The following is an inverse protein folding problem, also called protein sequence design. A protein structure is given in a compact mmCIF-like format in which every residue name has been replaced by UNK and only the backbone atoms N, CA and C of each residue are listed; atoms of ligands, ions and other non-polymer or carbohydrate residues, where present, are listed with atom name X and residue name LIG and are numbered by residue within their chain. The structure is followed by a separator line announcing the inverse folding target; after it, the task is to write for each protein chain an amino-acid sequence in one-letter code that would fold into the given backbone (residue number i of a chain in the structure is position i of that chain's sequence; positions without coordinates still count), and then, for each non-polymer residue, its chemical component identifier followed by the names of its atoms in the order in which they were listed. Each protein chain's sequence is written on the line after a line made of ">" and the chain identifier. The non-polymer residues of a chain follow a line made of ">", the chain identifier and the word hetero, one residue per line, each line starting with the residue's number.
data_IF_395971915017
#
_entry.id   IF_395971915017
#
_cell.length_a   1.000
_cell.length_b   1.000
_cell.length_c   1.000
_cell.angle_alpha   90.00
_cell.angle_beta   90.00
_cell.angle_gamma   90.00
#
_symmetry.space_group_name_H-M   'P 1'
#
loop_
_entity.id
_entity.type
_entity.pdbx_description
1 polymer ?
#
# COMPACT_ATOMS: atom_id res chain seq x y z
N UNK A 1 -21.57 -1.38 32.51
CA UNK A 1 -22.46 0.15 32.95
C UNK A 1 -21.59 1.49 33.20
N UNK A 2 -20.39 1.40 33.48
CA UNK A 2 -19.21 2.55 33.31
C UNK A 2 -19.28 3.11 32.59
N UNK A 3 -19.27 2.56 31.54
CA UNK A 3 -19.33 3.37 29.72
C UNK A 3 -20.19 4.44 29.59
N UNK A 4 -21.93 4.61 30.28
CA UNK A 4 -22.48 5.00 30.50
C UNK A 4 -22.57 6.70 31.15
N UNK A 5 -22.09 6.46 32.33
CA UNK A 5 -21.21 7.34 32.89
C UNK A 5 -20.47 8.02 32.49
N UNK A 6 -19.48 7.87 31.93
CA UNK A 6 -18.43 8.48 31.13
C UNK A 6 -18.98 8.98 30.24
N UNK A 7 -19.56 8.54 29.32
CA UNK A 7 -20.30 9.28 28.54
C UNK A 7 -21.45 10.52 29.03
N UNK A 8 -21.79 10.03 30.04
CA UNK A 8 -22.72 10.93 30.81
C UNK A 8 -22.17 12.48 31.47
N UNK A 9 -20.62 12.03 31.58
CA UNK A 9 -19.98 12.61 32.20
C UNK A 9 -19.06 13.68 30.94
N UNK A 10 -18.61 13.40 30.03
CA UNK A 10 -17.99 13.57 28.91
C UNK A 10 -19.11 14.81 28.31
N UNK A 11 -20.56 14.44 28.28
CA UNK A 11 -21.62 15.30 27.69
C UNK A 11 -22.03 16.42 28.07
N UNK A 12 -22.08 16.51 29.66
CA UNK A 12 -22.01 17.32 30.29
C UNK A 12 -20.85 18.54 30.36
N UNK A 13 -19.38 18.36 30.31
CA UNK A 13 -18.41 18.64 29.93
C UNK A 13 -18.44 19.36 28.38
N UNK A 14 -19.18 19.09 27.39
CA UNK A 14 -19.11 19.28 26.06
C UNK A 14 -20.10 20.66 26.26
N UNK A 15 -21.56 20.61 27.38
CA UNK A 15 -22.12 21.05 27.56
C UNK A 15 -22.22 22.09 27.87
N UNK A 16 -21.31 22.59 29.27
CA UNK A 16 -20.54 23.19 29.97
C UNK A 16 -19.84 24.31 29.09
N UNK A 17 -18.59 23.71 28.49
CA UNK A 17 -17.82 24.20 27.48
C UNK A 17 -18.78 25.07 26.25
N UNK A 18 -19.80 24.98 25.45
CA UNK A 18 -20.83 25.60 24.64
C UNK A 18 -21.18 26.35 25.41
N UNK A 19 -22.06 26.27 26.55
CA UNK A 19 -22.82 27.21 26.68
C UNK A 19 -21.96 28.59 27.65
N UNK A 20 -20.47 28.14 28.22
CA UNK A 20 -19.73 29.18 28.60
C UNK A 20 -19.11 29.68 27.10
N UNK A 21 -18.92 29.50 26.37
CA UNK A 21 -18.74 29.85 24.72
C UNK A 21 -19.90 31.27 24.58
N UNK A 22 -20.90 30.62 24.72
CA UNK A 22 -22.17 31.51 24.83
C UNK A 22 -22.54 32.83 25.84
N UNK A 23 -21.86 32.19 26.61
CA UNK A 23 -21.97 32.96 27.95
C UNK A 23 -21.77 34.66 27.79
N UNK A 24 -20.31 34.27 26.91
CA UNK A 24 -19.42 36.02 26.14
C UNK A 24 -20.42 36.24 25.24
N UNK A 25 -21.31 36.66 25.67
CA UNK A 25 -22.65 37.89 24.98
C UNK A 25 -21.50 38.60 24.57
N UNK A 26 -20.93 38.77 23.91
CA UNK A 26 -20.45 39.55 23.09
C UNK A 26 -21.71 40.20 22.02
N UNK A 27 -22.28 41.22 22.03
CA UNK A 27 -23.64 42.49 21.50
C UNK A 27 -23.00 41.79 20.24
N UNK A 28 -22.02 42.20 19.62
CA UNK A 28 -21.50 42.03 18.01
C UNK A 28 -21.65 40.75 17.44
N UNK A 29 -22.00 39.21 17.88
CA UNK A 29 -22.14 38.44 17.59
C UNK A 29 -23.34 38.13 16.46
N UNK A 30 -23.46 38.60 15.56
CA UNK A 30 -24.22 38.67 14.30
C UNK A 30 -23.22 37.75 13.45
N UNK A 31 -23.53 36.40 13.42
CA UNK A 31 -23.30 35.55 12.62
C UNK A 31 -23.85 35.96 11.39
N UNK A 32 -22.93 36.36 10.04
CA UNK A 32 -23.26 36.96 9.10
C UNK A 32 -23.32 35.96 8.22
N UNK A 33 -24.29 35.53 8.23
CA UNK A 33 -25.19 34.36 7.18
C UNK A 33 -25.64 34.74 5.42
N UNK A 34 -24.87 34.41 4.68
CA UNK A 34 -25.50 34.99 3.57
C UNK A 34 -26.30 33.52 3.08
N UNK A 35 -27.39 33.35 4.05
CA UNK A 35 -28.45 32.40 3.93
C UNK A 35 -29.77 33.26 3.46
N UNK A 36 -29.77 33.08 2.09
CA UNK A 36 -30.94 33.39 1.86
C UNK A 36 -32.44 32.75 1.96
N UNK A 37 -33.46 33.61 2.52
CA UNK A 37 -34.36 32.73 2.05
C UNK A 37 -35.03 32.05 0.93
N UNK A 38 -34.64 31.14 0.56
CA UNK A 38 -35.66 30.55 -0.49
C UNK A 38 -36.99 29.81 -0.30
N UNK A 39 -37.60 30.67 -1.85
CA UNK A 39 -38.94 29.80 -1.50
C UNK A 39 -38.62 28.44 -2.54
N UNK A 40 -39.83 27.63 -1.90
CA UNK A 40 -40.17 26.54 -2.02
C UNK A 40 -39.91 26.14 -3.55
N UNK A 41 -40.38 26.66 -4.48
CA UNK A 41 -39.81 26.19 -5.61
C UNK A 41 -38.21 26.74 -6.41
N UNK A 42 -38.13 27.55 -5.58
CA UNK A 42 -36.38 27.60 -6.16
C UNK A 42 -35.55 26.85 -5.27
N UNK A 43 -36.25 26.35 -4.30
CA UNK A 43 -35.15 24.85 -3.67
C UNK A 43 -35.56 23.87 -4.19
N UNK A 44 -36.32 23.67 -4.51
CA UNK A 44 -36.93 22.16 -5.25
C UNK A 44 -35.94 22.39 -6.52
N UNK A 45 -35.52 23.82 -7.06
CA UNK A 45 -34.62 24.00 -8.43
C UNK A 45 -33.39 23.55 -7.86
N UNK A 46 -32.67 23.82 -7.12
CA UNK A 46 -31.73 24.04 -6.56
C UNK A 46 -31.69 22.41 -6.11
N UNK A 47 -32.12 21.99 -5.18
CA UNK A 47 -31.92 20.58 -4.87
C UNK A 47 -31.58 19.98 -6.43
N UNK A 48 -32.48 19.82 -7.37
CA UNK A 48 -32.64 18.76 -8.63
C UNK A 48 -31.28 19.53 -8.99
N UNK A 49 -30.77 20.56 -9.24
CA UNK A 49 -29.60 20.93 -9.93
C UNK A 49 -28.21 20.56 -9.04
N UNK A 50 -28.35 20.35 -7.89
CA UNK A 50 -26.99 19.75 -6.87
C UNK A 50 -26.58 18.25 -7.00
N UNK A 51 -28.39 17.48 -7.07
CA UNK A 51 -28.36 16.24 -7.30
C UNK A 51 -27.56 15.78 -8.54
N UNK A 52 -28.24 16.64 -9.62
CA UNK A 52 -27.63 16.25 -10.82
C UNK A 52 -25.90 16.39 -10.56
N UNK A 53 -25.50 17.60 -10.09
CA UNK A 53 -23.76 17.76 -10.12
C UNK A 53 -23.32 16.79 -9.25
N UNK A 54 -23.96 16.06 -8.41
CA UNK A 54 -23.11 14.99 -7.62
C UNK A 54 -23.51 14.00 -8.56
N UNK A 55 -24.50 13.44 -9.03
CA UNK A 55 -24.35 12.68 -10.16
C UNK A 55 -23.17 12.30 -10.80
N UNK A 56 -22.86 13.54 -11.85
CA UNK A 56 -22.16 13.84 -12.83
C UNK A 56 -20.97 13.70 -12.28
N UNK A 57 -21.03 13.96 -11.14
CA UNK A 57 -18.95 13.74 -10.30
C UNK A 57 -18.81 12.79 -9.84
N UNK A 58 -20.09 11.69 -9.15
CA UNK A 58 -19.50 10.49 -8.90
C UNK A 58 -19.27 9.48 -10.22
N UNK A 59 -20.22 9.76 -11.14
CA UNK A 59 -19.64 9.10 -12.64
C UNK A 59 -18.41 9.46 -12.95
N UNK A 60 -17.84 10.47 -12.83
CA UNK A 60 -16.33 10.75 -13.38
C UNK A 60 -15.38 10.43 -12.49
N UNK A 61 -15.51 10.01 -10.69
CA UNK A 61 -15.21 9.86 -9.49
C UNK A 61 -14.76 7.94 -10.02
N UNK A 62 -15.65 7.77 -10.54
CA UNK A 62 -15.86 5.89 -10.13
C UNK A 62 -15.51 5.73 -11.93
N UNK A 63 -15.62 6.18 -12.89
CA UNK A 63 -14.66 5.84 -13.94
C UNK A 63 -13.40 5.96 -13.94
N UNK A 64 -12.75 7.47 -13.12
CA UNK A 64 -11.20 7.59 -12.64
C UNK A 64 -10.77 6.51 -12.01
N UNK A 65 -11.59 5.65 -11.10
CA UNK A 65 -11.23 4.62 -10.06
C UNK A 65 -11.36 3.56 -10.81
N UNK A 66 -12.14 2.84 -11.87
CA UNK A 66 -11.72 1.66 -13.07
C UNK A 66 -11.10 2.15 -13.67
N UNK A 67 -10.13 3.33 -14.42
CA UNK A 67 -9.22 3.17 -15.67
C UNK A 67 -7.73 3.37 -14.06
N UNK A 68 -7.55 3.93 -12.81
CA UNK A 68 -6.49 3.17 -12.25
C UNK A 68 -6.46 1.51 -11.54
N UNK A 69 -7.81 1.32 -11.57
CA UNK A 69 -7.68 -0.61 -11.30
C UNK A 69 -7.22 -1.00 -12.34
N UNK A 70 -7.72 -0.85 -13.96
CA UNK A 70 -7.10 -1.59 -14.67
C UNK A 70 -5.65 -1.13 -15.15
N UNK A 71 -5.39 0.01 -15.31
CA UNK A 71 -3.99 0.07 -15.09
C UNK A 71 -2.91 -0.50 -13.85
N UNK A 72 -3.68 -0.56 -12.87
CA UNK A 72 -2.77 -1.29 -11.67
C UNK A 72 -2.61 -3.02 -11.42
N UNK A 73 -3.60 -3.96 -13.07
CA UNK A 73 -3.85 -4.72 -12.67
C UNK A 73 -3.28 -5.15 -14.21
N UNK A 74 -3.42 -4.41 -15.48
CA UNK A 74 -2.07 -4.82 -16.66
C UNK A 74 -1.09 -4.38 -15.67
N UNK A 75 -0.47 -3.55 -14.98
CA UNK A 75 1.14 -3.40 -14.31
C UNK A 75 1.71 -4.71 -14.09
N UNK A 76 0.37 -5.48 -12.87
CA UNK A 76 0.64 -6.67 -12.46
C UNK A 76 1.10 -7.46 -13.35
N UNK A 77 0.02 -8.11 -14.62
CA UNK A 77 0.10 -8.98 -15.54
C UNK A 77 1.62 -8.97 -16.35
N UNK A 78 1.81 -7.74 -17.14
CA UNK A 78 3.39 -7.55 -17.30
C UNK A 78 4.42 -7.40 -16.36
N UNK A 79 4.27 -6.81 -15.15
CA UNK A 79 5.69 -7.80 -14.59
C UNK A 79 5.81 -9.01 -14.26
N UNK A 80 3.86 -9.86 -14.25
CA UNK A 80 4.22 -11.65 -14.19
C UNK A 80 4.73 -12.18 -15.51
N UNK A 81 4.47 -11.27 -16.46
CA UNK A 81 4.96 -11.92 -17.62
C UNK A 81 6.61 -11.55 -17.82
N UNK A 82 7.08 -10.63 -17.36
CA UNK A 82 8.49 -10.65 -17.45
C UNK A 82 8.95 -11.69 -16.49
N UNK A 83 8.60 -11.59 -15.00
CA UNK A 83 9.55 -12.71 -14.26
C UNK A 83 9.38 -14.20 -15.18
N UNK A 84 8.61 -14.58 -16.24
CA UNK A 84 8.80 -15.62 -16.95
C UNK A 84 10.13 -15.78 -18.08
N UNK A 85 10.36 -14.61 -18.73
CA UNK A 85 10.89 -14.48 -19.74
C UNK A 85 12.94 -13.98 -19.30
N UNK A 86 13.13 -14.14 -18.04
CA UNK A 86 14.35 -13.39 -17.25
C UNK A 86 14.79 -12.85 -18.62
N UNK A 87 14.34 -12.07 -19.07
CA UNK A 87 14.93 -11.06 -20.21
C UNK A 87 15.95 -9.92 -19.36
N UNK A 88 17.25 -10.04 -19.79
CA UNK A 88 18.25 -9.26 -19.65
C UNK A 88 18.30 -7.80 -19.61
N UNK A 89 18.05 -7.28 -18.69
CA UNK A 89 18.28 -5.61 -18.68
C UNK A 89 19.61 -5.07 -19.69
N UNK A 90 19.21 -4.66 -20.83
CA UNK A 90 20.30 -4.22 -21.30
C UNK A 90 20.45 -2.59 -21.98
N UNK A 91 21.58 -2.21 -21.84
CA UNK A 91 21.79 -0.36 -21.75
C UNK A 91 22.01 0.38 -20.41
N UNK A 92 22.45 1.39 -21.01
CA UNK A 92 22.20 2.12 -19.76
C UNK A 92 21.18 2.70 -18.78
N UNK A 93 21.38 2.51 -17.65
CA UNK A 93 20.68 2.97 -16.39
C UNK A 93 20.13 4.39 -16.67
N UNK A 94 20.80 5.27 -17.20
CA UNK A 94 20.63 6.92 -17.71
C UNK A 94 19.66 6.73 -18.32
N UNK A 95 19.14 5.80 -19.29
CA UNK A 95 18.61 6.42 -20.24
C UNK A 95 17.17 5.39 -20.50
N UNK A 96 17.01 5.12 -19.45
CA UNK A 96 15.91 3.80 -18.83
C UNK A 96 14.47 5.19 -18.16
N UNK A 97 13.70 4.56 -18.66
CA UNK A 97 12.35 4.98 -18.27
C UNK A 97 11.90 4.67 -16.69
N UNK A 98 11.52 6.07 -15.99
CA UNK A 98 10.87 5.65 -14.74
C UNK A 98 9.90 3.85 -14.68
N UNK A 99 9.42 3.15 -15.68
CA UNK A 99 8.90 2.09 -15.15
C UNK A 99 9.95 0.84 -15.48
N UNK A 100 10.72 1.00 -16.33
CA UNK A 100 12.16 0.09 -16.50
C UNK A 100 12.69 0.19 -15.24
N UNK A 101 13.30 1.12 -14.46
CA UNK A 101 13.67 1.55 -13.33
C UNK A 101 13.03 0.62 -11.66
N UNK A 102 12.02 0.80 -12.16
CA UNK A 102 11.09 0.64 -10.88
C UNK A 102 11.04 -1.37 -11.07
N UNK A 103 10.91 -1.53 -12.47
CA UNK A 103 11.11 -3.21 -12.87
C UNK A 103 12.17 -3.81 -12.27
N UNK A 104 13.37 -2.92 -12.91
CA UNK A 104 14.91 -3.31 -12.46
C UNK A 104 14.54 -3.09 -10.72
N UNK A 105 14.33 -2.44 -9.73
CA UNK A 105 14.46 -2.72 -8.45
C UNK A 105 13.62 -3.22 -7.99
N UNK A 106 12.17 -3.83 -8.29
CA UNK A 106 11.56 -4.66 -8.07
C UNK A 106 12.14 -6.19 -8.50
N UNK A 107 12.54 -6.27 -9.17
CA UNK A 107 13.54 -7.23 -9.97
C UNK A 107 14.72 -7.61 -9.03
N UNK A 108 15.44 -6.42 -8.35
CA UNK A 108 16.11 -6.24 -7.21
C UNK A 108 15.40 -6.51 -5.59
N UNK A 109 14.54 -6.98 -5.66
CA UNK A 109 13.60 -6.91 -4.13
C UNK A 109 14.21 -5.80 -3.39
N UNK A 110 14.12 -4.22 -3.95
CA UNK A 110 14.20 -3.12 -3.61
C UNK A 110 12.85 -2.32 -3.50
N UNK A 111 12.56 -1.29 -2.89
CA UNK A 111 11.67 -0.49 -3.16
C UNK A 111 11.88 0.58 -4.05
N UNK A 112 10.23 1.18 -4.67
CA UNK A 112 10.64 1.10 -6.16
C UNK A 112 9.78 2.71 -6.29
N UNK A 113 10.03 3.05 -4.96
CA UNK A 113 9.09 4.77 -4.88
C UNK A 113 10.42 5.91 -4.97
N UNK A 114 9.29 6.47 -6.13
CA UNK A 114 10.71 7.82 -5.98
C UNK A 114 10.59 8.67 -7.53
N UNK A 115 11.62 9.56 -7.69
CA UNK A 115 11.59 10.34 -8.90
C UNK A 115 12.52 9.64 -9.67
N UNK A 116 12.81 10.03 -10.54
CA UNK A 116 13.77 8.84 -11.69
C UNK A 116 15.15 9.12 -11.01
N UNK A 117 15.46 9.97 -10.89
CA UNK A 117 16.90 10.57 -10.48
C UNK A 117 17.59 9.53 -8.69
N UNK A 118 16.20 10.16 -7.89
CA UNK A 118 16.32 8.56 -6.91
C UNK A 118 16.84 7.19 -7.45
N UNK A 119 16.00 6.78 -8.29
CA UNK A 119 16.17 5.41 -8.35
C UNK A 119 17.34 5.21 -9.10
N UNK A 120 17.42 5.90 -10.24
CA UNK A 120 19.15 6.05 -10.79
C UNK A 120 19.99 6.23 -9.96
N UNK A 121 19.74 7.00 -9.08
CA UNK A 121 20.69 7.46 -7.57
C UNK A 121 21.24 6.04 -7.23
N UNK A 122 19.90 4.95 -6.70
CA UNK A 122 20.19 3.89 -6.03
C UNK A 122 20.83 2.89 -6.91
N UNK A 123 20.29 2.25 -8.28
CA UNK A 123 20.49 1.67 -8.78
C UNK A 123 22.59 1.72 -9.33
N UNK A 124 22.70 2.89 -9.61
CA UNK A 124 24.47 3.32 -9.20
C UNK A 124 24.97 3.26 -8.77
N UNK A 125 24.42 3.31 -7.07
CA UNK A 125 25.46 3.51 -5.93
C UNK A 125 25.45 1.28 -5.76
N UNK A 126 24.29 0.88 -6.07
CA UNK A 126 24.11 -0.82 -6.32
C UNK A 126 25.01 -1.11 -6.94
N UNK A 127 25.21 -0.47 -7.95
CA UNK A 127 26.01 -1.11 -9.29
C UNK A 127 27.53 -0.95 -9.34
N UNK A 128 28.12 0.40 -8.79
CA UNK A 128 29.10 0.82 -8.13
C UNK A 128 29.71 -0.14 -7.44
N UNK A 129 29.38 -0.56 -6.18
CA UNK A 129 29.63 -1.29 -4.74
C UNK A 129 29.36 -2.48 -5.58
N UNK A 130 29.18 -3.54 -6.13
CA UNK A 130 29.36 -4.44 -6.90
C UNK A 130 30.32 -4.78 -7.69
N UNK A 131 30.73 -3.78 -8.38
CA UNK A 131 32.57 -3.73 -9.39
C UNK A 131 33.13 -3.90 -8.68
N UNK A 132 33.38 -2.46 -7.41
CA UNK A 132 34.67 -2.38 -6.10
C UNK A 132 34.55 -4.10 -5.77
N UNK A 133 33.99 -4.48 -4.97
CA UNK A 133 34.08 -5.55 -4.64
C UNK A 133 34.63 -7.16 -5.55
N UNK A 134 34.50 -6.81 -6.96
CA UNK A 134 34.73 -7.65 -7.61
C UNK A 134 35.90 -7.35 -8.23
N UNK A 135 36.50 -6.37 -8.07
CA UNK A 135 38.04 -5.74 -8.38
C UNK A 135 38.74 -6.05 -7.38
N UNK A 136 38.82 -5.90 -6.56
CA UNK A 136 39.35 -5.89 -5.02
C UNK A 136 39.19 -7.84 -5.06
N UNK A 137 38.82 -8.47 -5.44
CA UNK A 137 38.70 -10.08 -5.31
C UNK A 137 39.43 -10.69 -6.16
N UNK A 138 39.72 -9.82 -7.52
CA UNK A 138 40.25 -10.60 -8.33
C UNK A 138 41.55 -10.07 -8.47
N UNK A 139 42.44 -8.92 -7.58
CA UNK A 139 43.29 -8.17 -7.26
C UNK A 139 44.47 -9.12 -6.00
N UNK A 140 43.31 -9.50 -4.88
CA UNK A 140 43.78 -10.71 -4.08
C UNK A 140 44.18 -12.14 -4.67
N UNK A 141 43.37 -12.67 -5.78
CA UNK A 141 43.83 -13.58 -6.27
C UNK A 141 44.13 -13.79 -7.62
N UNK A 142 44.79 -12.79 -7.96
CA UNK A 142 45.41 -12.62 -9.54
C UNK A 142 47.11 -12.24 -9.08
N UNK A 143 47.61 -11.78 -7.83
CA UNK A 143 49.28 -11.73 -7.51
C UNK A 143 50.00 -12.98 -7.58
N UNK A 144 50.54 -13.06 -8.80
CA UNK A 144 50.89 -14.41 -9.21
C UNK A 144 52.13 -15.25 -8.35
N UNK A 145 52.31 -15.03 -7.14
CA UNK A 145 53.44 -14.77 -6.62
C UNK A 145 53.92 -15.76 -5.25
N UNK A 146 52.25 -16.01 -4.28
CA UNK A 146 52.49 -16.36 -2.99
C UNK A 146 52.01 -18.06 -3.28
N UNK A 147 52.37 -18.58 -4.31
CA UNK A 147 52.47 -19.91 -3.98
C UNK A 147 53.48 -20.68 -2.93
N UNK A 148 53.21 -19.85 -1.91
CA UNK A 148 53.87 -20.79 -0.84
C UNK A 148 53.47 -20.63 0.38
N UNK A 149 52.43 -21.49 0.99
CA UNK A 149 52.65 -22.04 2.30
C UNK A 149 52.07 -23.54 2.21
N UNK A 150 52.58 -24.78 2.77
CA UNK A 150 51.84 -25.65 2.89
C UNK A 150 51.35 -25.46 4.71
N UNK A 151 50.05 -25.20 4.35
CA UNK A 151 49.24 -24.72 5.60
C UNK A 151 48.48 -26.38 5.42
N UNK A 152 49.15 -27.70 6.35
CA UNK A 152 48.36 -28.66 6.43
C UNK A 152 46.92 -28.51 6.45
N UNK A 153 45.95 -29.06 5.91
CA UNK A 153 44.84 -29.35 6.07
C UNK A 153 44.33 -29.58 7.62
N UNK A 154 43.65 -29.18 8.39
CA UNK A 154 43.13 -29.84 9.54
C UNK A 154 42.34 -30.98 9.13
N UNK A 155 42.29 -32.22 9.31
CA UNK A 155 42.06 -33.15 9.34
C UNK A 155 40.70 -33.53 10.64
N UNK A 156 40.49 -32.49 10.74
CA UNK A 156 39.57 -32.97 12.11
C UNK A 156 37.98 -31.89 11.37
N UNK A 157 37.25 -32.15 10.94
CA UNK A 157 36.00 -31.44 10.53
C UNK A 157 35.12 -32.77 10.04
N UNK A 158 34.88 -34.07 10.33
CA UNK A 158 34.10 -34.98 10.30
C UNK A 158 33.99 -36.06 11.74
N UNK A 159 32.73 -35.33 12.11
CA UNK A 159 32.16 -35.90 12.88
C UNK A 159 30.75 -35.03 13.02
N UNK A 160 29.90 -35.10 12.25
CA UNK A 160 28.76 -36.10 12.24
C UNK A 160 27.84 -36.66 11.14
N UNK A 161 28.30 -38.22 10.82
CA UNK A 161 27.96 -39.10 10.04
C UNK A 161 26.50 -39.57 10.78
N UNK A 162 25.25 -38.58 10.69
CA UNK A 162 24.22 -39.32 11.34
C UNK A 162 22.88 -37.93 10.77
N UNK A 163 22.86 -37.72 9.29
CA UNK A 163 21.62 -37.29 8.84
C UNK A 163 21.75 -37.23 7.45
N UNK A 164 22.13 -38.40 6.53
CA UNK A 164 21.99 -38.56 5.43
C UNK A 164 21.31 -39.90 5.61
N UNK A 165 19.60 -39.52 6.15
CA UNK A 165 18.51 -40.20 5.29
C UNK A 165 16.87 -38.95 5.84
N UNK A 166 16.43 -38.49 5.48
CA UNK A 166 14.91 -37.78 5.70
C UNK A 166 14.96 -37.37 4.27
N UNK A 167 14.96 -38.32 3.19
CA UNK A 167 13.34 -37.81 2.27
C UNK A 167 12.41 -36.83 2.93
N UNK A 168 12.19 -35.82 2.43
CA UNK A 168 10.35 -35.83 1.75
C UNK A 168 9.45 -35.87 3.30
N UNK A 169 9.62 -34.97 3.88
CA UNK A 169 8.16 -34.58 4.27
C UNK A 169 8.49 -33.39 5.63
N UNK A 170 8.84 -32.57 5.10
CA UNK A 170 8.82 -31.04 5.50
C UNK A 170 7.35 -30.96 5.69
N UNK A 171 6.65 -31.39 6.74
CA UNK A 171 5.39 -31.09 7.41
C UNK A 171 5.59 -29.65 7.08
N UNK A 172 4.48 -29.21 6.20
CA UNK A 172 4.27 -27.66 6.29
C UNK A 172 3.18 -27.91 7.47
N UNK A 173 3.69 -27.20 8.21
CA UNK A 173 2.50 -27.04 9.37
C UNK A 173 1.78 -25.96 8.16
N UNK A 174 0.70 -26.63 8.09
CA UNK A 174 -0.21 -25.51 6.85
C UNK A 174 -1.04 -25.15 8.41
N UNK A 175 -0.65 -24.13 9.31
CA UNK A 175 -1.12 -23.23 9.92
C UNK A 175 -2.35 -22.91 9.13
N UNK A 176 -3.52 -23.68 9.47
CA UNK A 176 -4.64 -23.60 8.58
C UNK A 176 -4.89 -22.59 9.45
N UNK A 177 -4.73 -21.58 8.45
CA UNK A 177 -5.58 -20.12 8.78
C UNK A 177 -6.42 -20.59 9.42
N UNK A 178 -7.54 -20.25 10.41
CA UNK A 178 -9.11 -20.35 10.20
C UNK A 178 -9.38 -19.56 9.16
N UNK A 179 -9.93 -20.11 7.94
CA UNK A 179 -11.10 -19.77 7.01
C UNK A 179 -12.38 -20.09 7.90
N UNK A 180 -13.01 -18.66 8.56
CA UNK A 180 -14.09 -18.40 9.20
C UNK A 180 -14.15 -17.84 10.10
N UNK A 181 -13.82 -16.58 10.35
CA UNK A 181 -14.28 -15.58 11.41
C UNK A 181 -15.56 -15.02 10.63
N UNK A 182 -16.68 -15.89 10.88
CA UNK A 182 -18.27 -15.95 11.02
C UNK A 182 -18.34 -14.22 11.77
N UNK A 183 -18.87 -13.73 9.90
CA UNK A 183 -19.13 -12.46 9.84
C UNK A 183 -20.72 -12.26 11.04
N UNK A 184 -20.52 -11.25 11.73
CA UNK A 184 -21.29 -10.95 12.58
C UNK A 184 -23.30 -11.04 11.69
N UNK A 185 -23.63 -12.06 12.59
CA UNK A 185 -25.49 -11.50 11.22
C UNK A 185 -25.80 -10.58 11.25
N UNK A 186 -25.43 -9.13 11.56
CA UNK A 186 -25.97 -8.01 12.02
C UNK A 186 -25.60 -7.31 10.35
N UNK A 187 -23.84 -7.63 9.94
CA UNK A 187 -24.03 -6.99 8.64
C UNK A 187 -24.99 -7.33 7.22
N UNK A 188 -24.95 -8.87 6.95
CA UNK A 188 -25.83 -9.08 5.89
C UNK A 188 -27.18 -9.07 5.91
N UNK A 189 -27.55 -7.95 7.12
CA UNK A 189 -29.14 -7.47 6.89
C UNK A 189 -28.98 -6.32 6.88
N UNK A 190 -28.10 -5.09 6.70
CA UNK A 190 -28.15 -4.03 6.30
C UNK A 190 -27.69 -4.25 4.97
N UNK A 191 -27.00 -5.24 4.27
CA UNK A 191 -26.85 -5.28 2.71
C UNK A 191 -28.13 -5.61 1.64
N UNK A 192 -28.77 -6.58 2.46
CA UNK A 192 -30.31 -7.13 1.90
C UNK A 192 -31.42 -6.17 2.04
N UNK A 193 -31.14 -4.56 2.85
CA UNK A 193 -32.56 -4.02 3.14
C UNK A 193 -32.00 -3.33 1.62
N UNK A 194 -30.40 -2.78 1.55
CA UNK A 194 -30.06 -2.03 0.44
C UNK A 194 -30.34 -2.56 -1.20
N UNK A 195 -30.32 -3.88 -1.10
CA UNK A 195 -30.75 -4.70 -2.74
C UNK A 195 -32.32 -4.23 -2.60
N UNK A 196 -32.91 -4.63 -1.69
CA UNK A 196 -34.35 -4.57 -2.21
C UNK A 196 -35.00 -3.32 -2.19
N UNK A 197 -34.33 -2.36 -1.57
CA UNK A 197 -34.98 -1.21 -2.17
C UNK A 197 -34.57 -0.76 -3.67
N UNK A 198 -33.35 -1.19 -4.29
CA UNK A 198 -32.84 -0.70 -5.70
C UNK A 198 -34.18 -1.58 -6.31
N UNK A 199 -34.38 -3.17 -5.58
CA UNK A 199 -35.63 -4.19 -6.88
C UNK A 199 -36.94 -3.16 -6.89
N UNK A 200 -37.05 -2.67 -6.06
CA UNK A 200 -38.20 -1.69 -5.91
C UNK A 200 -38.55 -0.86 -6.81
N UNK A 201 -37.22 -0.26 -7.35
CA UNK A 201 -37.20 1.03 -8.02
C UNK A 201 -37.17 0.65 -9.70
N UNK A 202 -36.93 -0.25 -9.77
CA UNK A 202 -36.95 -0.92 -11.18
C UNK A 202 -38.61 -1.47 -11.48
#
# INVERSE_FOLDING_TARGET
>A
MVHAVLAGQEAAVYKHRLNKRNQKKDSSKRFATDARVVTSREGKQQAKAEAAKKAAKKKADDEREKRKKDLEREDILRRAAQEKESAAFSGSIKSKSKRELQDILFALGLEADGTVAVLQRILGTLVYSKTTQRAEFHQRFSSPGSMLINQAVPAEFCHDTALCDRRVTAAIKVQTIPVFARAPPDATRKFMKNVRALLEWF
#
